data_IF_687219872087
#
_entry.id   IF_687219872087
#
_cell.length_a   1.000
_cell.length_b   1.000
_cell.length_c   1.000
_cell.angle_alpha   90.00
_cell.angle_beta   90.00
_cell.angle_gamma   90.00
#
_symmetry.space_group_name_H-M   'P 1'
#
loop_
_entity.id
_entity.type
_entity.pdbx_description
1 polymer ?
#
# COMPACT_ATOMS: atom_id res chain seq x y z
N UNK A 1 12.20 -1.71 22.09
CA UNK A 1 12.78 -2.75 21.03
C UNK A 1 11.70 -2.37 19.78
N UNK A 2 13.00 -2.64 18.72
CA UNK A 2 12.55 -3.02 17.26
C UNK A 2 12.20 -3.82 16.90
N UNK A 3 10.92 -4.83 16.81
CA UNK A 3 10.93 -6.02 16.73
C UNK A 3 11.49 -6.14 15.31
N UNK A 4 11.39 -7.72 15.39
CA UNK A 4 13.17 -8.13 14.83
C UNK A 4 12.59 -7.80 12.92
N UNK A 5 12.94 -7.32 11.87
CA UNK A 5 12.33 -6.88 10.75
C UNK A 5 11.45 -7.51 9.65
N UNK A 6 11.69 -8.94 9.98
CA UNK A 6 10.51 -9.88 9.82
C UNK A 6 9.05 -10.00 10.19
N UNK A 7 8.91 -8.95 11.16
CA UNK A 7 7.42 -8.58 11.63
C UNK A 7 7.09 -7.28 11.16
N UNK A 8 7.78 -6.31 10.50
CA UNK A 8 7.74 -5.12 9.76
C UNK A 8 6.27 -5.29 9.49
N UNK A 9 5.30 -3.70 9.56
CA UNK A 9 4.44 -3.70 8.48
C UNK A 9 4.05 -2.49 7.85
N UNK A 10 3.52 -2.76 7.02
CA UNK A 10 2.67 -1.01 6.09
C UNK A 10 1.89 -1.23 5.72
N UNK A 11 1.07 -0.14 5.63
CA UNK A 11 -0.06 0.11 5.11
C UNK A 11 0.13 0.58 3.75
N UNK A 12 -1.09 0.29 2.98
CA UNK A 12 -1.15 0.09 1.65
C UNK A 12 -2.88 0.33 1.27
N UNK A 13 -2.87 1.45 0.58
CA UNK A 13 -4.73 1.48 -0.49
C UNK A 13 -5.03 1.26 -1.43
N UNK A 14 -5.27 0.40 -2.46
CA UNK A 14 -6.06 0.71 -4.01
C UNK A 14 -6.74 2.09 -4.08
N UNK A 15 -6.35 3.02 -4.34
CA UNK A 15 -7.17 4.55 -4.77
C UNK A 15 -8.73 4.03 -5.76
N UNK A 16 -9.23 4.72 -5.68
CA UNK A 16 -10.60 4.55 -6.79
C UNK A 16 -9.91 4.42 -8.03
N UNK A 17 -9.31 4.66 -8.58
CA UNK A 17 -8.99 4.52 -10.46
C UNK A 17 -8.20 2.84 -10.01
N UNK A 18 -7.33 2.43 -9.29
CA UNK A 18 -7.10 0.97 -9.05
C UNK A 18 -8.19 0.23 -8.79
N UNK A 19 -9.21 0.18 -8.62
CA UNK A 19 -10.35 -0.10 -8.12
C UNK A 19 -11.34 -0.35 -9.47
N UNK A 20 -11.69 1.31 -9.89
CA UNK A 20 -12.49 1.29 -10.77
C UNK A 20 -11.70 0.37 -12.17
N UNK A 21 -10.75 0.17 -12.44
CA UNK A 21 -9.93 -0.47 -13.67
C UNK A 21 -9.87 -1.65 -12.80
N UNK A 22 -10.42 -2.66 -11.70
CA UNK A 22 -10.36 -4.36 -11.36
C UNK A 22 -9.09 -4.45 -11.56
N UNK A 23 -7.52 -4.13 -10.89
CA UNK A 23 -6.86 -3.83 -10.37
C UNK A 23 -5.76 -4.31 -9.29
N UNK A 24 -7.23 -4.48 -7.97
CA UNK A 24 -6.93 -5.21 -6.67
C UNK A 24 -5.96 -6.57 -7.10
N UNK A 25 -6.99 -7.18 -7.51
CA UNK A 25 -5.71 -8.91 -7.69
C UNK A 25 -4.66 -8.69 -8.26
N UNK A 26 -4.60 -8.11 -9.34
CA UNK A 26 -3.05 -7.42 -9.51
C UNK A 26 -2.19 -7.30 -9.05
N UNK A 27 -2.71 -6.00 -7.76
CA UNK A 27 -1.74 -5.65 -6.91
C UNK A 27 -1.58 -6.57 -5.39
N UNK A 28 -2.58 -7.03 -5.05
CA UNK A 28 -2.39 -8.35 -4.31
C UNK A 28 -1.32 -9.08 -4.59
N UNK A 29 -1.66 -9.70 -6.02
CA UNK A 29 -0.66 -10.50 -6.38
C UNK A 29 1.20 -10.40 -6.21
N UNK A 30 1.43 -8.54 -6.51
CA UNK A 30 2.41 -8.50 -6.63
C UNK A 30 3.11 -8.35 -4.96
N UNK A 31 2.44 -8.28 -4.00
CA UNK A 31 2.98 -8.51 -2.63
C UNK A 31 2.93 -9.98 -2.11
N UNK A 32 1.76 -10.85 -2.14
CA UNK A 32 2.05 -12.26 -2.17
C UNK A 32 3.46 -12.80 -2.60
N UNK A 33 3.30 -12.82 -4.22
CA UNK A 33 4.54 -13.34 -5.41
C UNK A 33 5.99 -13.01 -4.60
N UNK A 34 6.17 -12.34 -3.71
CA UNK A 34 7.33 -11.98 -3.08
C UNK A 34 7.51 -12.52 -1.77
N UNK A 35 6.37 -12.93 -0.83
CA UNK A 35 6.41 -13.37 0.33
C UNK A 35 5.72 -12.54 0.74
N UNK A 36 5.38 -11.58 1.06
CA UNK A 36 4.53 -10.49 2.02
C UNK A 36 3.03 -10.97 2.70
N UNK A 37 2.58 -10.93 3.87
CA UNK A 37 1.49 -11.65 4.71
C UNK A 37 0.47 -10.36 3.89
N UNK A 38 -0.95 -10.67 3.78
CA UNK A 38 -1.52 -9.79 4.00
C UNK A 38 -2.34 -10.38 5.52
N UNK A 39 -2.47 -9.31 6.40
CA UNK A 39 -2.39 -8.82 8.13
C UNK A 39 -4.06 -8.65 8.17
N UNK A 40 -4.33 -7.45 7.07
CA UNK A 40 -5.72 -6.99 7.12
C UNK A 40 -6.21 -6.15 5.88
N UNK A 41 -7.16 -6.74 4.78
CA UNK A 41 -7.94 -5.90 4.18
C UNK A 41 -9.75 -5.35 4.34
N UNK A 42 -9.93 -4.59 3.67
CA UNK A 42 -10.91 -3.89 3.59
C UNK A 42 -11.92 -3.03 2.33
N UNK A 43 -12.34 -3.04 1.91
CA UNK A 43 -13.32 -2.33 0.53
C UNK A 43 -14.17 -1.73 1.35
N UNK A 44 -14.31 -0.10 0.91
CA UNK A 44 -14.34 0.79 1.87
C UNK A 44 -14.74 2.02 1.12
N UNK A 45 -15.75 3.26 1.46
CA UNK A 45 -16.00 4.42 1.02
C UNK A 45 -15.30 5.03 2.33
N UNK A 46 -14.91 6.42 1.83
CA UNK A 46 -14.43 7.20 2.94
C UNK A 46 -14.75 8.30 2.91
N UNK A 47 -15.16 9.04 3.82
CA UNK A 47 -15.58 10.45 4.04
C UNK A 47 -14.40 11.44 3.75
N UNK A 48 -14.85 12.47 3.58
CA UNK A 48 -13.46 13.53 3.51
C UNK A 48 -12.41 13.70 5.28
N UNK A 49 -13.33 13.95 6.20
CA UNK A 49 -12.38 13.99 7.51
C UNK A 49 -11.55 12.99 7.95
N UNK A 50 -11.84 11.59 7.30
CA UNK A 50 -11.23 10.53 7.26
C UNK A 50 -9.70 10.83 6.31
N UNK A 51 -9.74 11.15 5.25
CA UNK A 51 -9.00 11.49 4.26
C UNK A 51 -7.93 12.62 4.29
N UNK A 52 -8.55 14.16 4.88
CA UNK A 52 -8.00 14.90 5.70
C UNK A 52 -7.05 14.51 6.78
N UNK A 53 -7.72 13.91 7.85
CA UNK A 53 -6.69 13.16 8.70
C UNK A 53 -5.75 12.26 8.13
N UNK A 54 -5.47 11.72 7.58
CA UNK A 54 -4.75 10.75 7.03
C UNK A 54 -3.47 11.73 5.84
N UNK A 55 -3.84 12.58 5.26
CA UNK A 55 -3.29 13.90 4.08
C UNK A 55 -2.82 14.91 5.87
N UNK A 56 -3.03 14.78 6.56
CA UNK A 56 -3.13 15.89 7.49
C UNK A 56 -1.33 16.89 7.65
N UNK A 57 -0.26 15.83 6.91
CA UNK A 57 1.02 17.18 6.63
C UNK A 57 1.03 17.48 5.64
N UNK A 58 0.42 17.81 4.92
CA UNK A 58 0.49 17.90 3.44
C UNK A 58 0.14 19.37 3.57
N UNK A 59 0.66 20.12 2.84
CA UNK A 59 -0.17 21.73 2.17
C UNK A 59 -1.52 21.24 1.93
N UNK A 60 -2.30 22.36 2.35
CA UNK A 60 -3.96 22.08 2.33
C UNK A 60 -4.37 22.25 0.66
N UNK A 61 -3.94 23.26 -0.30
CA UNK A 61 -3.95 22.90 -1.59
C UNK A 61 -4.11 21.41 -2.08
N UNK A 62 -2.86 20.51 -2.01
CA UNK A 62 -2.22 18.86 -2.46
C UNK A 62 -3.77 18.24 -1.51
N UNK A 63 -4.01 18.29 -0.27
CA UNK A 63 -5.09 17.78 1.00
C UNK A 63 -6.25 17.62 -0.46
N UNK A 64 -6.42 19.06 -0.53
CA UNK A 64 -7.93 19.23 -0.88
C UNK A 64 -8.63 18.45 -2.44
N UNK A 65 -6.86 18.55 -3.43
CA UNK A 65 -7.19 17.96 -4.63
C UNK A 65 -6.99 16.20 -4.08
N UNK A 66 -6.45 15.70 -3.12
CA UNK A 66 -6.28 14.17 -2.58
C UNK A 66 -7.43 13.64 -1.89
N UNK A 67 -8.23 14.72 -1.20
CA UNK A 67 -9.51 14.22 -0.52
C UNK A 67 -10.48 14.08 -1.73
N UNK A 68 -10.69 15.05 -2.80
CA UNK A 68 -11.67 14.86 -3.75
C UNK A 68 -11.41 13.60 -4.41
N UNK A 69 -10.38 13.05 -4.87
CA UNK A 69 -9.27 12.25 -5.54
C UNK A 69 -10.13 10.33 -4.54
N UNK A 70 -9.62 10.77 -2.99
CA UNK A 70 -9.94 9.62 -2.77
C UNK A 70 -11.24 9.13 -1.89
N UNK A 71 -12.17 10.07 -2.28
CA UNK A 71 -13.36 10.33 -2.02
C UNK A 71 -14.46 10.15 -3.01
N UNK A 72 -14.05 9.89 -4.19
CA UNK A 72 -14.75 10.04 -5.39
C UNK A 72 -14.45 8.50 -5.89
N UNK A 73 -14.64 7.02 -4.88
CA UNK A 73 -15.10 5.78 -5.20
C UNK A 73 -14.63 5.43 -3.94
N UNK A 74 -15.20 4.13 -4.29
CA UNK A 74 -14.10 3.02 -2.80
C UNK A 74 -12.63 2.51 -3.17
N UNK A 75 -12.00 2.82 -1.81
CA UNK A 75 -10.64 2.07 -1.72
C UNK A 75 -10.54 0.40 -1.38
N UNK A 76 -9.56 0.10 -1.11
CA UNK A 76 -8.85 -1.21 -0.64
C UNK A 76 -7.87 -0.77 0.25
N UNK A 77 -7.98 -0.71 1.55
CA UNK A 77 -7.33 -0.85 2.65
C UNK A 77 -6.72 -2.16 2.56
N UNK A 78 -5.49 -2.30 2.90
CA UNK A 78 -4.43 -3.37 3.35
C UNK A 78 -3.64 -3.13 4.26
N UNK A 79 -3.01 -4.01 5.33
CA UNK A 79 -1.95 -4.38 5.61
C UNK A 79 -0.89 -5.61 5.74
N UNK A 80 0.09 -4.82 5.16
CA UNK A 80 1.01 -6.17 4.60
C UNK A 80 2.35 -6.65 6.09
N UNK A 81 2.44 -7.57 5.83
CA UNK A 81 3.98 -7.78 7.12
C UNK A 81 4.85 -8.51 6.35
N UNK A 82 6.15 -8.30 6.76
CA UNK A 82 7.07 -9.08 6.39
C UNK A 82 8.40 -7.99 6.41
N UNK A 83 9.49 -9.21 6.31
CA UNK A 83 11.23 -8.35 6.12
C UNK A 83 11.20 -7.47 5.16
N UNK A 84 11.35 -6.24 5.86
CA UNK A 84 11.56 -4.80 5.38
C UNK A 84 10.24 -4.20 4.72
N UNK A 85 8.76 -4.63 5.03
CA UNK A 85 7.82 -4.85 4.44
C UNK A 85 7.47 -3.03 3.66
N UNK A 86 8.09 -1.85 4.51
CA UNK A 86 7.38 -0.82 3.69
C UNK A 86 8.57 -0.47 2.65
N UNK A 87 9.66 -0.65 2.57
CA UNK A 87 10.85 -0.11 1.64
C UNK A 87 10.56 -1.46 0.68
N UNK A 88 10.47 -2.68 1.02
CA UNK A 88 9.75 -3.44 -0.42
C UNK A 88 8.93 -3.11 -0.89
N UNK A 89 7.52 -2.79 -0.36
CA UNK A 89 6.22 -2.70 -0.88
C UNK A 89 6.54 -1.32 -1.84
N UNK A 90 7.25 0.09 -1.46
CA UNK A 90 7.74 0.99 -2.19
C UNK A 90 8.28 0.44 -3.54
N UNK A 91 8.98 -0.42 -3.45
CA UNK A 91 10.38 -0.96 -4.67
C UNK A 91 9.36 -1.13 -5.48
N UNK A 92 8.26 -2.46 -4.96
CA UNK A 92 7.66 -3.03 -6.13
C UNK A 92 6.45 -2.05 -6.53
N UNK A 93 5.82 -1.14 -5.67
CA UNK A 93 4.85 0.38 -5.90
C UNK A 93 5.16 1.18 -7.65
N UNK A 94 6.88 1.20 -7.45
CA UNK A 94 6.94 2.74 -8.35
C UNK A 94 7.14 3.81 -7.61
N UNK A 95 7.49 4.91 -8.61
CA UNK A 95 8.05 6.57 -8.30
C UNK A 95 6.36 6.94 -8.30
N UNK A 96 6.69 8.18 -7.11
CA UNK A 96 4.71 8.72 -7.36
C UNK A 96 4.25 8.90 -8.78
N UNK A 97 5.09 9.22 -9.22
CA UNK A 97 4.29 9.45 -10.75
C UNK A 97 4.92 8.15 -11.82
N UNK A 98 3.67 7.84 -12.58
CA UNK A 98 4.00 6.77 -13.33
C UNK A 98 5.05 6.52 -14.61
N UNK A 99 4.60 7.96 -15.18
CA UNK A 99 5.76 8.45 -16.36
C UNK A 99 7.17 7.75 -16.15
N UNK A 100 7.55 8.38 -14.50
CA UNK A 100 8.75 7.80 -14.43
C UNK A 100 9.24 6.64 -13.55
N UNK A 101 8.24 5.94 -13.23
CA UNK A 101 8.51 4.53 -12.65
C UNK A 101 8.87 3.71 -13.31
N UNK A 102 9.79 2.92 -13.18
CA UNK A 102 10.61 1.79 -13.91
C UNK A 102 9.55 0.58 -14.52
N UNK A 103 9.53 -0.05 -15.56
CA UNK A 103 9.43 -1.49 -16.00
C UNK A 103 9.27 -2.62 -15.29
N UNK A 104 8.42 -2.65 -14.58
CA UNK A 104 7.82 -4.11 -13.95
C UNK A 104 7.47 -3.67 -12.72
N UNK A 105 7.32 -2.40 -12.05
CA UNK A 105 6.83 -1.59 -11.07
C UNK A 105 5.36 -1.38 -11.46
N UNK A 106 4.13 -1.86 -10.22
CA UNK A 106 2.60 -1.59 -10.20
C UNK A 106 2.68 -0.12 -10.78
N UNK A 107 3.12 0.67 -10.70
CA UNK A 107 3.20 2.10 -11.32
C UNK A 107 3.17 2.01 -12.92
N UNK A 108 4.58 1.71 -13.20
CA UNK A 108 5.20 1.90 -14.68
C UNK A 108 4.58 0.50 -15.53
N UNK A 109 3.75 -0.30 -14.70
CA UNK A 109 3.25 -1.32 -15.80
C UNK A 109 1.48 -0.98 -16.07
N UNK A 110 1.04 -0.23 -15.26
CA UNK A 110 -0.50 -0.24 -15.19
C UNK A 110 -1.40 1.28 -15.27
N UNK A 111 -0.11 1.99 -15.22
CA UNK A 111 -1.04 3.19 -15.50
C UNK A 111 0.52 4.66 -16.43
N UNK A 112 -0.46 5.42 -17.11
CA UNK A 112 0.13 6.27 -17.70
C UNK A 112 0.23 7.41 -17.28
N UNK A 113 -0.47 8.04 -16.31
CA UNK A 113 -0.57 9.45 -15.64
C UNK A 113 0.82 10.35 -15.48
N UNK A 114 1.49 11.53 -15.38
CA UNK A 114 2.30 12.15 -15.07
C UNK A 114 1.77 13.85 -14.73
N UNK A 115 2.79 14.02 -13.67
CA UNK A 115 2.28 15.43 -13.37
C UNK A 115 1.97 16.14 -14.01
N UNK A 116 2.41 16.60 -15.71
CA UNK A 116 2.31 17.52 -16.31
C UNK A 116 0.33 17.19 -16.74
N UNK A 117 0.31 16.03 -16.48
CA UNK A 117 -1.33 15.49 -17.42
C UNK A 117 -2.04 16.13 -16.03
N UNK A 118 -1.62 15.54 -14.73
CA UNK A 118 -2.62 15.99 -13.50
C UNK A 118 -2.34 17.66 -13.08
N UNK A 119 -1.26 18.31 -13.33
CA UNK A 119 -1.20 20.02 -13.36
C UNK A 119 -2.07 20.55 -14.40
N UNK A 120 -1.93 20.01 -16.11
CA UNK A 120 -2.89 20.69 -16.67
C UNK A 120 -4.22 20.64 -16.87
N UNK A 121 -4.90 19.40 -15.91
CA UNK A 121 -6.16 19.12 -15.47
C UNK A 121 -6.58 19.42 -13.70
N UNK A 122 -5.92 20.26 -13.16
CA UNK A 122 -5.88 20.61 -11.38
C UNK A 122 -6.40 19.40 -10.92
N UNK A 123 -5.92 18.31 -11.22
CA UNK A 123 -6.55 17.25 -10.65
C UNK A 123 -5.11 16.09 -9.81
N UNK A 124 -4.98 14.97 -8.79
CA UNK A 124 -4.47 14.48 -8.42
C UNK A 124 -3.82 13.37 -9.37
N UNK A 125 -2.70 12.99 -9.19
CA UNK A 125 -2.17 11.74 -10.24
C UNK A 125 -2.77 10.71 -9.77
N UNK A 126 -3.16 9.99 -11.22
CA UNK A 126 -4.21 8.65 -11.26
C UNK A 126 -2.93 7.63 -11.42
N UNK A 127 -1.85 7.41 -9.96
CA UNK A 127 -1.14 6.67 -9.83
C UNK A 127 -1.43 5.40 -8.77
N UNK A 128 -2.92 4.83 -8.75
CA UNK A 128 -3.75 3.69 -8.36
C UNK A 128 -3.10 3.59 -7.11
N UNK A 129 -2.25 3.39 -6.35
CA UNK A 129 -2.31 3.19 -4.54
C UNK A 129 -0.70 4.08 -4.11
N UNK A 130 -1.74 3.90 -2.98
CA UNK A 130 -0.66 4.74 -1.44
C UNK A 130 0.32 3.68 -1.04
N UNK A 131 1.42 3.71 -0.44
CA UNK A 131 2.30 3.29 0.15
C UNK A 131 2.79 4.07 1.46
N UNK A 132 3.32 3.35 2.40
CA UNK A 132 3.67 4.06 3.62
C UNK A 132 5.18 4.39 3.22
N UNK A 133 5.72 5.64 3.58
CA UNK A 133 6.94 6.03 3.13
C UNK A 133 8.00 5.70 3.85
N UNK A 134 7.71 5.59 5.04
CA UNK A 134 8.54 5.00 6.08
C UNK A 134 7.73 4.14 7.38
N UNK A 135 8.89 3.72 8.29
CA UNK A 135 8.01 3.00 9.47
C UNK A 135 6.94 3.77 10.26
N UNK A 136 7.20 5.00 10.65
CA UNK A 136 6.94 5.81 11.55
C UNK A 136 5.49 6.29 10.98
N UNK A 137 5.72 6.88 9.64
CA UNK A 137 4.34 6.93 8.75
C UNK A 137 3.48 5.78 9.18
N UNK A 138 4.10 4.14 8.17
CA UNK A 138 3.12 2.96 8.59
C UNK A 138 2.64 2.66 9.64
N UNK A 139 2.97 3.22 10.82
CA UNK A 139 1.85 2.58 12.14
C UNK A 139 1.26 3.65 12.25
N UNK A 140 1.22 5.01 12.23
CA UNK A 140 0.21 5.78 11.91
C UNK A 140 -0.91 5.76 11.12
N UNK A 141 -0.76 5.32 10.18
CA UNK A 141 -1.72 5.09 8.38
C UNK A 141 -2.40 3.95 9.30
N UNK A 142 -1.40 2.43 9.60
CA UNK A 142 -2.48 1.01 10.22
C UNK A 142 -3.27 1.61 11.25
N UNK A 143 -3.03 2.46 12.55
CA UNK A 143 -4.39 2.84 13.15
C UNK A 143 -5.05 3.82 12.82
N UNK A 144 -4.72 4.62 12.19
CA UNK A 144 -5.96 5.23 11.47
C UNK A 144 -6.78 4.78 10.84
N UNK A 145 -6.54 3.49 9.86
CA UNK A 145 -7.22 2.72 8.75
C UNK A 145 -8.02 1.81 9.60
N UNK A 146 -7.38 1.02 10.74
CA UNK A 146 -7.46 0.17 11.11
C UNK A 146 -7.66 -0.11 13.01
N UNK A 147 -8.69 -1.12 13.63
CA UNK A 147 -8.55 -0.89 14.82
C UNK A 147 -7.57 -2.50 14.90
N UNK A 148 -6.88 -2.50 16.17
CA UNK A 148 -6.23 -3.42 16.58
C UNK A 148 -6.87 -5.08 16.55
N UNK A 149 -8.13 -5.11 16.15
CA UNK A 149 -9.28 -6.66 16.22
C UNK A 149 -9.57 -6.97 14.62
N UNK A 150 -9.38 -5.43 13.40
CA UNK A 150 -9.11 -5.87 12.23
C UNK A 150 -8.04 -6.88 11.73
N UNK A 151 -7.02 -6.77 12.80
CA UNK A 151 -5.44 -7.25 12.09
C UNK A 151 -5.46 -8.94 12.83
N UNK A 152 -5.30 -9.70 11.71
CA UNK A 152 -5.06 -11.18 11.87
C UNK A 152 -3.53 -11.53 12.72
N UNK A 153 -3.70 -12.48 13.35
CA UNK A 153 -2.21 -13.36 13.20
C UNK A 153 -2.05 -14.48 12.84
N UNK A 154 -1.64 -14.78 11.59
CA UNK A 154 -2.04 -16.11 11.42
C UNK A 154 0.19 -16.08 11.01
N UNK A 155 -0.04 -17.68 11.14
CA UNK A 155 1.40 -18.02 10.37
C UNK A 155 1.10 -18.60 9.20
N UNK A 156 1.51 -18.24 7.77
CA UNK A 156 1.92 -18.83 6.63
C UNK A 156 2.78 -19.93 6.50
N UNK A 157 2.49 -20.92 5.75
CA UNK A 157 3.54 -22.07 5.44
C UNK A 157 4.83 -21.55 4.77
N UNK A 158 5.07 -20.67 4.19
CA UNK A 158 6.31 -20.19 3.43
C UNK A 158 6.74 -19.46 4.38
N UNK A 159 6.71 -19.12 5.48
CA UNK A 159 7.26 -18.15 6.63
C UNK A 159 8.70 -19.08 6.84
N UNK A 160 8.23 -20.72 6.99
CA UNK A 160 9.23 -21.99 7.03
C UNK A 160 10.56 -21.63 6.01
N UNK A 161 10.44 -21.23 4.75
CA UNK A 161 11.21 -21.31 3.80
C UNK A 161 11.63 -19.69 3.70
N UNK A 162 10.89 -18.92 4.28
CA UNK A 162 11.68 -17.38 4.32
C UNK A 162 12.34 -17.11 5.63
N UNK A 163 12.40 -17.86 6.78
CA UNK A 163 12.31 -17.29 8.08
C UNK A 163 12.70 -18.21 8.65
N UNK A 164 12.92 -19.06 8.58
CA UNK A 164 13.78 -20.16 9.49
C UNK A 164 15.06 -20.22 9.18
N UNK A 165 15.57 -20.60 10.12
CA UNK A 165 17.36 -20.16 10.25
C UNK A 165 17.76 -21.80 9.51
N UNK A 166 17.39 -22.41 9.64
CA UNK A 166 18.06 -23.87 8.99
C UNK A 166 17.29 -24.73 8.42
N UNK A 167 16.13 -24.37 8.08
CA UNK A 167 14.97 -24.63 7.29
C UNK A 167 14.55 -26.08 7.48
N UNK A 168 14.74 -26.77 9.12
CA UNK A 168 14.59 -27.78 9.66
C UNK A 168 13.13 -28.35 9.25
N UNK A 169 13.27 -29.48 8.84
CA UNK A 169 11.65 -30.23 8.23
C UNK A 169 11.35 -30.08 7.28
N UNK A 170 12.73 -29.46 6.12
CA UNK A 170 12.63 -30.02 4.82
C UNK A 170 12.37 -31.31 3.98
N UNK A 171 13.53 -32.17 4.62
CA UNK A 171 13.91 -33.15 4.33
C UNK A 171 13.08 -34.43 5.36
N UNK A 172 12.81 -35.53 5.38
CA UNK A 172 11.77 -36.47 6.02
C UNK A 172 13.31 -37.86 6.09
#
# INVERSE_FOLDING_TARGET
MTDHPKKERTFVAVKPDGVQRSLIGEIIKRFERVGLKLVALKLTVVDEAHIRAHYAQLEKRIQDILVNYMTSGPVVAMVWEGAHAVKLVRKLVGKTEPHSSDVGTIRGDFTLDSYEMSDAESRAVRNLIHASGNVEEATFEIAHWFKPDEITNYKLVQESILYDVNLDGILE
#
